data_IF_445216890247
#
_entry.id   IF_445216890247
#
_cell.length_a   1.000
_cell.length_b   1.000
_cell.length_c   1.000
_cell.angle_alpha   90.00
_cell.angle_beta   90.00
_cell.angle_gamma   90.00
#
_symmetry.space_group_name_H-M   'P 1'
#
loop_
_entity.id
_entity.type
_entity.pdbx_description
1 polymer ?
#
# COMPACT_ATOMS: atom_id res chain seq x y z
N UNK A 1 -24.91 -5.93 8.50
CA UNK A 1 -24.00 -7.43 8.62
C UNK A 1 -22.93 -7.32 8.82
N UNK A 2 -21.93 -6.97 10.14
CA UNK A 2 -20.63 -7.31 10.46
C UNK A 2 -19.89 -8.26 9.79
N UNK A 3 -19.27 -8.15 8.52
CA UNK A 3 -18.05 -8.77 8.05
C UNK A 3 -16.63 -8.49 8.87
N UNK A 4 -16.62 -10.30 9.55
CA UNK A 4 -14.75 -10.62 10.28
C UNK A 4 -14.29 -10.69 9.09
N UNK A 5 -12.94 -10.07 9.16
CA UNK A 5 -11.76 -10.24 7.92
C UNK A 5 -10.31 -10.35 8.79
N UNK A 6 -9.81 -11.35 8.97
CA UNK A 6 -8.43 -11.70 9.36
C UNK A 6 -7.54 -10.79 8.35
N UNK A 7 -6.88 -9.96 8.97
CA UNK A 7 -5.25 -9.65 7.92
C UNK A 7 -4.05 -10.29 9.23
N UNK A 8 -2.87 -9.92 8.03
CA UNK A 8 -1.68 -10.43 8.51
C UNK A 8 -1.18 -9.14 9.14
N UNK A 9 -0.80 -8.63 10.52
CA UNK A 9 0.25 -8.07 10.95
C UNK A 9 1.50 -8.31 10.55
N UNK A 10 2.51 -7.58 10.08
CA UNK A 10 3.96 -7.18 10.03
C UNK A 10 4.22 -6.32 11.34
N UNK A 11 5.85 -6.21 11.19
CA UNK A 11 6.57 -5.22 11.96
C UNK A 11 7.17 -4.85 11.08
N UNK A 12 7.71 -2.89 10.61
CA UNK A 12 8.65 -2.53 9.69
C UNK A 12 9.81 -2.57 11.04
N UNK A 13 10.92 -2.98 10.34
CA UNK A 13 12.72 -3.03 10.98
C UNK A 13 12.83 -1.75 12.02
N UNK A 14 12.21 -1.17 12.78
CA UNK A 14 12.00 -0.21 13.16
C UNK A 14 11.18 -0.34 14.05
N UNK A 15 10.06 -1.08 14.10
CA UNK A 15 9.14 -1.66 15.23
C UNK A 15 7.65 -1.57 14.73
N UNK A 16 7.31 -0.93 14.18
CA UNK A 16 5.96 -0.29 13.58
C UNK A 16 5.09 -1.52 13.08
N UNK A 17 3.92 -1.78 13.41
CA UNK A 17 3.00 -2.77 13.28
C UNK A 17 2.24 -1.93 11.75
N UNK A 18 2.13 -2.63 10.49
CA UNK A 18 1.57 -2.67 9.71
C UNK A 18 0.51 -3.96 9.09
N UNK A 19 -0.18 -3.25 8.56
CA UNK A 19 -1.42 -4.39 8.07
C UNK A 19 -1.24 -5.18 6.71
N UNK A 20 -1.82 -5.79 6.20
CA UNK A 20 -2.19 -6.45 5.03
C UNK A 20 -3.07 -5.89 4.23
N UNK A 21 -3.34 -5.83 2.86
CA UNK A 21 -4.21 -5.33 2.48
C UNK A 21 -5.31 -5.81 2.12
N UNK A 22 -5.00 -6.84 1.88
CA UNK A 22 -6.03 -8.03 1.39
C UNK A 22 -6.59 -8.96 2.88
N UNK A 23 -7.21 -9.39 3.01
CA UNK A 23 -7.64 -10.75 3.88
C UNK A 23 -6.61 -11.78 3.61
N UNK A 24 -6.62 -12.31 4.73
CA UNK A 24 -6.00 -13.39 5.21
C UNK A 24 -6.20 -14.96 4.34
N UNK A 25 -5.55 -15.45 3.66
CA UNK A 25 -6.14 -17.07 2.97
C UNK A 25 -5.16 -18.21 3.09
N UNK A 26 -4.44 -17.90 4.41
CA UNK A 26 -3.42 -18.90 4.26
C UNK A 26 -2.89 -19.60 2.98
N UNK A 27 -2.19 -18.21 2.30
CA UNK A 27 -1.27 -17.92 1.28
C UNK A 27 0.30 -18.92 1.71
N UNK A 28 0.90 -19.52 1.10
CA UNK A 28 1.60 -20.34 1.42
C UNK A 28 3.08 -18.96 1.26
N UNK A 29 3.97 -18.63 2.08
CA UNK A 29 4.45 -17.85 2.67
C UNK A 29 5.84 -18.37 1.26
N UNK A 30 6.51 -17.24 0.40
CA UNK A 30 7.52 -17.33 -0.50
C UNK A 30 8.54 -16.41 -0.63
N UNK A 31 9.30 -16.41 -1.16
CA UNK A 31 9.86 -15.18 -1.39
C UNK A 31 9.95 -14.46 -2.79
N UNK A 32 9.95 -13.38 -3.18
CA UNK A 32 9.87 -12.59 -4.54
C UNK A 32 11.27 -12.17 -4.65
N UNK A 33 11.94 -11.93 -6.12
CA UNK A 33 12.65 -12.12 -6.63
C UNK A 33 12.17 -10.29 -7.37
N UNK A 34 13.39 -9.83 -7.85
CA UNK A 34 13.38 -8.62 -8.75
C UNK A 34 12.29 -8.25 -9.68
N UNK A 35 12.54 -9.55 -10.53
CA UNK A 35 11.37 -9.99 -11.45
C UNK A 35 9.81 -10.06 -11.48
N UNK A 36 9.83 -10.71 -10.42
CA UNK A 36 8.36 -10.96 -9.80
C UNK A 36 7.79 -9.72 -9.57
N UNK A 37 8.63 -8.61 -9.18
CA UNK A 37 7.88 -7.30 -8.98
C UNK A 37 7.63 -6.34 -10.06
N UNK A 38 8.15 -6.78 -10.76
CA UNK A 38 8.22 -5.92 -12.19
C UNK A 38 6.33 -5.89 -12.61
N UNK A 39 5.66 -4.79 -13.30
CA UNK A 39 4.16 -5.09 -13.75
C UNK A 39 3.74 -3.80 -13.44
N UNK A 40 2.42 -4.23 -13.53
CA UNK A 40 1.16 -3.02 -12.77
C UNK A 40 0.77 -3.52 -11.79
N UNK A 41 0.53 -2.11 -10.91
CA UNK A 41 0.40 -2.06 -9.32
C UNK A 41 -0.87 -1.64 -9.04
N UNK A 42 -1.92 -1.64 -7.86
CA UNK A 42 -2.59 -1.03 -7.64
C UNK A 42 -2.13 -0.38 -6.12
N UNK A 43 -1.83 0.85 -6.20
CA UNK A 43 -1.31 1.38 -4.77
C UNK A 43 -2.27 2.43 -4.45
N UNK A 44 -2.39 2.17 -2.93
CA UNK A 44 -3.53 3.51 -2.01
C UNK A 44 -2.61 3.74 -0.65
N UNK A 45 -2.72 5.26 -0.58
CA UNK A 45 -2.26 5.39 0.43
C UNK A 45 -3.64 5.78 1.65
N UNK A 46 -3.63 5.81 2.63
CA UNK A 46 -4.62 5.90 3.76
C UNK A 46 -4.44 7.30 4.47
N UNK A 47 -5.31 8.32 3.80
CA UNK A 47 -5.25 9.31 4.55
C UNK A 47 -6.06 9.88 5.71
N UNK A 48 -5.69 10.70 6.14
CA UNK A 48 -6.48 11.03 7.49
C UNK A 48 -8.03 11.95 6.91
N UNK A 49 -8.93 11.36 7.41
CA UNK A 49 -10.03 11.32 7.41
C UNK A 49 -10.71 13.01 7.56
N UNK A 50 -10.92 13.44 6.20
CA UNK A 50 -11.34 14.92 6.44
C UNK A 50 -11.82 15.78 7.70
N UNK A 51 -12.62 14.65 8.51
CA UNK A 51 -13.50 15.52 9.33
C UNK A 51 -12.23 15.18 10.78
N UNK A 52 -11.62 14.34 10.82
CA UNK A 52 -10.53 15.02 11.81
C UNK A 52 -9.47 16.18 11.90
N UNK A 53 -9.35 16.82 10.66
CA UNK A 53 -8.60 17.89 10.03
C UNK A 53 -10.19 19.14 10.75
N UNK A 54 -11.19 18.86 10.52
CA UNK A 54 -12.54 19.52 10.82
C UNK A 54 -12.93 20.02 12.30
N UNK A 55 -12.38 18.60 13.13
CA UNK A 55 -12.68 18.33 14.66
C UNK A 55 -11.53 19.19 15.41
N UNK A 56 -10.35 19.24 14.67
CA UNK A 56 -9.07 19.97 15.11
C UNK A 56 -9.10 21.78 14.69
N UNK A 57 -10.24 22.02 14.08
CA UNK A 57 -10.68 23.10 13.72
C UNK A 57 -11.48 23.94 14.39
N UNK A 58 -12.34 23.15 15.05
CA UNK A 58 -13.67 22.91 15.94
C UNK A 58 -14.81 23.08 14.86
N UNK A 59 -14.46 22.39 14.03
CA UNK A 59 -15.83 22.37 12.94
C UNK A 59 -16.72 21.02 13.12
N UNK A 60 -18.10 22.08 13.39
CA UNK A 60 -19.03 20.27 13.99
C UNK A 60 -19.15 19.90 12.77
N UNK A 61 -19.32 18.20 13.19
CA UNK A 61 -19.04 17.02 11.72
C UNK A 61 -20.28 16.75 11.01
N UNK A 62 -21.20 17.63 11.16
CA UNK A 62 -22.71 17.32 10.27
C UNK A 62 -23.14 17.59 9.06
N UNK A 63 -21.90 18.10 8.44
CA UNK A 63 -22.48 18.49 7.12
C UNK A 63 -22.72 17.66 6.46
N UNK A 64 -23.22 16.56 6.36
CA UNK A 64 -23.36 15.46 5.37
C UNK A 64 -23.30 16.06 4.09
N UNK A 65 -22.50 15.51 2.97
CA UNK A 65 -22.64 15.73 2.14
C UNK A 65 -21.37 16.59 1.52
N UNK A 66 -20.46 17.22 2.08
CA UNK A 66 -19.18 18.04 1.89
C UNK A 66 -17.71 17.27 2.13
N UNK A 67 -17.56 16.26 1.78
CA UNK A 67 -16.82 15.36 1.55
C UNK A 67 -16.46 14.97 0.64
N UNK A 68 -15.44 15.86 -0.33
CA UNK A 68 -15.23 15.54 -1.93
C UNK A 68 -14.88 14.69 -2.07
N UNK A 69 -15.22 14.06 -3.25
CA UNK A 69 -14.70 12.70 -3.93
C UNK A 69 -12.94 12.39 -3.44
N UNK A 70 -12.26 13.53 -4.00
CA UNK A 70 -10.95 13.95 -3.64
C UNK A 70 -9.85 14.06 -2.44
N UNK A 71 -11.18 13.71 -0.97
CA UNK A 71 -10.48 13.38 0.56
C UNK A 71 -10.87 11.95 0.61
N UNK A 72 -10.93 10.80 -0.47
CA UNK A 72 -10.97 9.65 0.07
C UNK A 72 -9.86 9.07 -0.71
N UNK A 73 -9.98 7.94 0.00
CA UNK A 73 -8.89 7.11 -0.33
C UNK A 73 -8.78 6.42 -1.35
N UNK A 74 -8.03 6.88 -2.65
CA UNK A 74 -8.38 6.45 -3.90
C UNK A 74 -6.97 5.65 -4.40
N UNK A 75 -7.30 4.95 -5.12
CA UNK A 75 -6.13 3.70 -5.43
C UNK A 75 -5.59 4.38 -7.18
N UNK A 76 -4.12 4.25 -7.18
CA UNK A 76 -3.73 4.51 -8.29
C UNK A 76 -2.57 3.56 -8.84
N UNK A 77 -2.48 3.58 -10.11
CA UNK A 77 -2.09 2.53 -11.12
C UNK A 77 -0.57 3.21 -10.59
N UNK A 78 0.47 2.24 -10.40
CA UNK A 78 1.59 2.38 -10.51
C UNK A 78 2.39 0.98 -11.67
N UNK A 79 3.36 1.56 -12.37
CA UNK A 79 4.35 0.40 -13.21
C UNK A 79 5.40 0.46 -12.26
N UNK A 80 5.85 -0.43 -12.02
CA UNK A 80 7.11 -0.92 -11.31
C UNK A 80 8.02 -1.65 -13.08
N UNK A 81 9.01 -1.24 -13.27
CA UNK A 81 9.56 -1.14 -14.75
C UNK A 81 10.78 -2.42 -14.74
N UNK A 82 11.40 -3.62 -15.21
CA UNK A 82 12.31 -4.31 -15.01
C UNK A 82 13.27 -3.37 -14.52
N UNK A 83 13.84 -2.47 -15.85
CA UNK A 83 15.07 -1.63 -15.27
C UNK A 83 15.04 -0.69 -14.10
N UNK A 84 14.17 -0.74 -12.96
CA UNK A 84 14.29 -0.17 -11.71
C UNK A 84 13.75 1.59 -11.39
N UNK A 85 12.73 1.56 -12.72
CA UNK A 85 11.90 2.90 -13.07
C UNK A 85 11.24 2.59 -12.84
N UNK A 86 9.95 3.77 -12.51
CA UNK A 86 8.68 3.76 -12.56
C UNK A 86 8.05 4.05 -13.35
N UNK A 87 7.25 4.06 -14.13
CA UNK A 87 6.43 4.13 -15.03
C UNK A 87 5.65 5.84 -15.05
N UNK A 88 5.66 6.17 -16.16
CA UNK A 88 5.75 7.53 -16.81
C UNK A 88 6.64 8.14 -15.82
N UNK A 89 8.03 8.21 -15.75
CA UNK A 89 8.69 8.66 -15.12
C UNK A 89 8.52 9.08 -13.70
N UNK A 90 7.74 8.59 -13.13
CA UNK A 90 7.20 9.08 -11.52
C UNK A 90 8.60 8.70 -10.59
N UNK A 91 9.61 8.10 -10.67
CA UNK A 91 10.60 7.82 -10.08
C UNK A 91 11.06 6.56 -10.29
N UNK A 92 11.73 5.91 -9.27
CA UNK A 92 12.52 4.60 -9.12
C UNK A 92 11.96 3.70 -8.02
N UNK A 93 12.36 1.64 -7.95
CA UNK A 93 12.21 1.10 -7.18
C UNK A 93 13.15 0.16 -7.38
N UNK A 94 13.18 -0.06 -6.17
CA UNK A 94 14.08 -1.04 -5.35
C UNK A 94 13.91 -2.40 -4.83
N UNK A 95 13.82 -3.40 -4.99
CA UNK A 95 13.92 -4.74 -4.14
C UNK A 95 14.97 -4.84 -3.61
N UNK A 96 15.35 -5.04 -1.88
CA UNK A 96 16.15 -5.52 -1.03
C UNK A 96 15.35 -6.98 -0.95
N UNK A 97 16.10 -8.27 -1.58
CA UNK A 97 15.25 -9.36 -1.85
C UNK A 97 15.87 -10.19 -0.69
N UNK A 98 17.32 -9.93 -0.61
CA UNK A 98 17.34 -10.57 1.11
C UNK A 98 16.23 -10.24 2.65
N UNK A 99 15.79 -9.64 2.30
CA UNK A 99 14.79 -9.11 3.47
C UNK A 99 13.44 -8.82 3.13
N UNK A 100 13.77 -9.23 1.85
CA UNK A 100 11.39 -8.67 1.41
C UNK A 100 11.67 -7.91 1.69
N UNK A 101 11.91 -6.55 1.52
CA UNK A 101 11.76 -4.93 1.95
C UNK A 101 11.35 -4.77 -0.03
N UNK A 102 10.53 -3.26 -0.05
CA UNK A 102 10.74 -2.64 -1.19
C UNK A 102 10.71 -1.16 -0.90
N UNK A 103 11.58 -0.17 -1.55
CA UNK A 103 11.75 1.10 -1.71
C UNK A 103 11.33 1.30 -2.96
N UNK A 104 10.76 2.77 -2.71
CA UNK A 104 9.83 3.87 -4.09
C UNK A 104 11.03 4.87 -3.48
N UNK A 105 11.35 5.57 -4.76
CA UNK A 105 11.44 7.07 -4.77
C UNK A 105 10.40 7.63 -5.82
N UNK A 106 9.00 8.04 -5.35
CA UNK A 106 7.96 8.28 -5.76
C UNK A 106 7.72 9.69 -6.01
N UNK A 107 8.05 10.75 -7.44
CA UNK A 107 7.80 12.01 -7.09
C UNK A 107 8.97 13.05 -6.14
N UNK A 108 9.87 12.28 -5.84
CA UNK A 108 10.92 13.01 -4.92
C UNK A 108 10.71 12.48 -3.51
N UNK A 109 9.53 11.97 -3.05
CA UNK A 109 9.33 11.13 -2.12
C UNK A 109 10.12 10.01 -1.72
N UNK A 110 10.88 9.78 -0.81
CA UNK A 110 11.40 8.19 -0.71
C UNK A 110 10.93 7.48 0.93
N UNK A 111 9.99 6.43 0.11
CA UNK A 111 9.35 5.45 0.95
C UNK A 111 10.04 4.35 1.05
N UNK A 112 10.66 3.49 1.96
CA UNK A 112 11.26 2.46 2.49
C UNK A 112 10.67 1.36 3.32
N UNK A 113 11.07 0.45 3.29
CA UNK A 113 10.68 -0.50 4.30
C UNK A 113 9.45 -1.38 3.86
N UNK A 114 9.05 -0.93 2.41
CA UNK A 114 7.79 -1.74 2.31
C UNK A 114 7.55 -3.47 2.18
N UNK A 115 6.96 -3.94 3.68
CA UNK A 115 7.30 -5.40 3.50
C UNK A 115 6.18 -6.22 2.41
N UNK A 116 6.99 -7.12 1.68
CA UNK A 116 6.12 -7.46 0.45
C UNK A 116 6.35 -9.34 1.09
N UNK A 117 4.87 -10.05 0.72
CA UNK A 117 4.71 -10.75 0.59
C UNK A 117 3.21 -11.48 -0.38
N UNK A 118 3.69 -13.12 0.07
CA UNK A 118 2.33 -13.47 -0.86
C UNK A 118 0.76 -13.34 -0.32
N UNK A 119 0.06 -12.69 -1.03
CA UNK A 119 -1.69 -12.84 -0.63
C UNK A 119 -2.16 -13.47 -1.51
N UNK A 120 -3.98 -13.08 -1.53
CA UNK A 120 -4.68 -13.42 -2.92
C UNK A 120 -5.36 -12.03 -2.86
N UNK A 121 -5.58 -11.23 -4.20
CA UNK A 121 -6.42 -10.59 -4.98
C UNK A 121 -7.75 -10.92 -4.74
N UNK A 122 -8.59 -10.76 -4.46
CA UNK A 122 -9.94 -10.92 -3.90
C UNK A 122 -11.04 -10.41 -5.58
N UNK A 123 -10.58 -9.77 -5.70
CA UNK A 123 -10.65 -9.03 -6.71
C UNK A 123 -11.06 -9.43 -8.11
N UNK A 124 -9.71 -10.04 -8.57
CA UNK A 124 -9.31 -10.63 -9.67
C UNK A 124 -9.27 -12.15 -9.60
N UNK A 125 -9.46 -12.67 -8.46
CA UNK A 125 -9.19 -14.29 -7.80
C UNK A 125 -8.32 -15.13 -7.85
N UNK A 126 -7.49 -14.09 -7.78
CA UNK A 126 -5.61 -15.08 -8.11
C UNK A 126 -4.75 -14.55 -7.18
N UNK A 127 -3.87 -15.85 -6.91
CA UNK A 127 -2.49 -15.06 -5.78
C UNK A 127 -1.95 -13.85 -6.79
N UNK A 128 -1.51 -13.39 -5.63
CA UNK A 128 -0.34 -12.17 -6.02
C UNK A 128 0.50 -11.69 -4.75
N UNK A 129 1.36 -11.00 -5.62
CA UNK A 129 2.03 -10.34 -4.24
C UNK A 129 1.87 -9.13 -3.96
N UNK A 130 1.97 -8.68 -2.41
CA UNK A 130 1.13 -7.48 -2.06
C UNK A 130 2.50 -6.33 -1.44
N UNK A 131 2.02 -5.61 -0.88
CA UNK A 131 3.45 -4.89 0.05
C UNK A 131 2.61 -4.02 0.98
N UNK A 132 2.68 -3.63 2.32
CA UNK A 132 2.16 -3.06 2.97
C UNK A 132 3.29 -2.47 3.82
N UNK A 133 3.25 -1.03 4.22
CA UNK A 133 4.34 0.00 4.94
C UNK A 133 3.48 1.11 5.14
N UNK A 134 5.13 1.77 5.42
CA UNK A 134 4.80 3.60 5.56
C UNK A 134 4.78 4.62 5.45
N UNK A 135 4.26 5.14 4.33
CA UNK A 135 4.78 6.84 4.10
C UNK A 135 5.93 7.38 4.52
N UNK A 136 6.64 8.36 3.96
CA UNK A 136 7.70 9.13 5.00
C UNK A 136 7.02 10.20 6.32
N UNK A 137 5.49 10.19 6.13
CA UNK A 137 4.65 11.08 6.68
C UNK A 137 3.98 10.09 7.73
N UNK A 138 4.56 8.57 7.56
CA UNK A 138 3.91 7.92 8.56
C UNK A 138 2.45 7.60 8.33
N UNK A 139 1.90 7.55 7.17
CA UNK A 139 0.52 7.12 6.82
C UNK A 139 1.17 5.42 6.03
N UNK A 140 -0.07 4.73 6.74
CA UNK A 140 -0.25 3.07 5.75
C UNK A 140 -0.15 3.43 4.07
N UNK A 141 0.74 2.86 3.63
CA UNK A 141 0.65 2.43 2.45
C UNK A 141 0.58 0.99 1.69
N UNK A 142 -0.17 1.00 1.22
CA UNK A 142 -0.92 -0.39 0.59
C UNK A 142 -0.64 -0.87 -0.85
N UNK A 143 0.16 -2.18 -1.74
CA UNK A 143 -0.11 -1.75 -2.75
C UNK A 143 -0.43 -3.73 -3.03
N UNK A 144 -1.12 -3.86 -4.49
CA UNK A 144 -1.46 -5.21 -4.88
C UNK A 144 -0.88 -5.02 -6.20
N UNK A 145 0.11 -6.44 -6.92
CA UNK A 145 0.40 -6.41 -7.98
C UNK A 145 -0.99 -6.75 -9.09
N UNK A 146 -1.07 -6.28 -10.04
CA UNK A 146 -2.37 -6.45 -10.83
C UNK A 146 -2.17 -7.11 -11.76
N UNK A 147 -0.98 -7.14 -12.47
CA UNK A 147 -0.57 -7.65 -13.62
C UNK A 147 0.97 -7.60 -13.70
#
# INVERSE_FOLDING_TARGET
MMDLHLRQVFFTPDGWPVVSPERYTGCVSRKFSAEDMAGEWEVIRIQEPAYERRLQAGQILWEEGQLKEEEWNVSHLLSLEKNGNLGENKGTWELLEAKQLLSLTLEGEIINNLIIFAGHDWENEKETVLFTGLDSCGRSIWGKRIK
#
